data_IF_816786207646
#
_entry.id   IF_816786207646
#
_cell.length_a   1.000
_cell.length_b   1.000
_cell.length_c   1.000
_cell.angle_alpha   90.00
_cell.angle_beta   90.00
_cell.angle_gamma   90.00
#
_symmetry.space_group_name_H-M   'P 1'
#
loop_
_entity.id
_entity.type
_entity.pdbx_description
1 polymer ?
#
# COMPACT_ATOMS: atom_id res chain seq x y z
N UNK A 1 5.70 -16.20 -24.19
CA UNK A 1 5.27 -14.89 -24.03
C UNK A 1 4.96 -14.63 -21.98
N UNK A 2 5.41 -13.40 -21.88
CA UNK A 2 5.48 -12.82 -20.80
C UNK A 2 4.65 -12.11 -20.11
N UNK A 3 4.09 -12.48 -19.43
CA UNK A 3 2.96 -11.67 -18.85
C UNK A 3 3.54 -11.02 -17.69
N UNK A 4 3.24 -9.52 -17.32
CA UNK A 4 3.51 -8.80 -16.47
C UNK A 4 2.79 -8.98 -15.50
N UNK A 5 2.82 -9.74 -14.49
CA UNK A 5 1.45 -10.27 -13.54
C UNK A 5 2.29 -8.74 -12.24
N UNK A 6 1.40 -8.28 -12.18
CA UNK A 6 1.23 -7.15 -10.90
C UNK A 6 0.20 -7.15 -10.07
N UNK A 7 0.58 -7.52 -8.80
CA UNK A 7 -0.34 -7.27 -7.80
C UNK A 7 -0.26 -6.08 -6.67
N UNK A 8 -1.17 -5.69 -5.68
CA UNK A 8 -1.10 -5.24 -4.34
C UNK A 8 -1.99 -5.56 -3.75
N UNK A 9 -1.70 -6.27 -2.20
CA UNK A 9 -1.86 -6.33 -1.68
C UNK A 9 -1.66 -6.02 -0.25
N UNK A 10 -2.98 -5.22 0.71
CA UNK A 10 -2.98 -4.52 1.90
C UNK A 10 -3.37 -5.96 3.17
N UNK A 11 -2.07 -5.57 3.96
CA UNK A 11 -2.38 -6.68 5.32
C UNK A 11 -1.63 -5.94 6.13
N UNK A 12 -2.04 -6.51 7.52
CA UNK A 12 -1.83 -5.87 8.69
C UNK A 12 -0.99 -6.83 9.68
N UNK A 13 0.00 -6.05 10.84
CA UNK A 13 1.24 -6.76 11.04
C UNK A 13 0.75 -7.35 12.44
N UNK A 14 0.22 -8.71 12.63
CA UNK A 14 -0.15 -8.19 13.87
C UNK A 14 1.04 -8.72 14.88
N UNK A 15 2.12 -9.01 14.62
CA UNK A 15 3.06 -9.63 16.01
C UNK A 15 3.54 -8.15 16.13
N UNK A 16 3.31 -7.15 15.44
CA UNK A 16 3.54 -5.92 15.91
C UNK A 16 2.82 -4.66 16.29
N UNK A 17 2.04 -5.03 16.75
CA UNK A 17 1.10 -4.09 17.97
C UNK A 17 2.00 -3.23 18.13
N UNK A 18 0.90 -2.00 17.97
CA UNK A 18 1.39 -0.54 18.62
C UNK A 18 0.81 -0.09 19.73
N UNK A 19 1.34 0.52 20.82
CA UNK A 19 1.27 1.21 21.55
C UNK A 19 -0.70 0.86 22.56
N UNK A 20 -0.98 1.64 21.39
CA UNK A 20 -2.67 1.81 21.45
C UNK A 20 -3.09 0.47 21.02
N UNK A 21 -2.70 -0.55 20.45
CA UNK A 21 -2.89 -2.05 20.18
C UNK A 21 -3.82 -2.21 19.20
N UNK A 22 -3.60 -1.49 18.18
CA UNK A 22 -3.41 -1.69 16.89
C UNK A 22 -2.60 -2.21 16.16
N UNK A 23 -2.89 -2.85 15.08
CA UNK A 23 -1.66 -3.38 14.16
C UNK A 23 -1.71 -2.30 12.86
N UNK A 24 0.02 -2.54 12.91
CA UNK A 24 0.52 -1.46 11.24
C UNK A 24 -0.57 -2.31 9.78
N UNK A 25 -0.63 -1.20 9.38
CA UNK A 25 -0.82 -1.38 7.93
C UNK A 25 0.34 -1.85 6.70
N UNK A 26 0.31 -2.80 6.29
CA UNK A 26 1.88 -2.90 5.84
C UNK A 26 0.85 -3.16 3.77
N UNK A 27 1.87 -3.12 2.83
CA UNK A 27 1.03 -3.18 1.49
C UNK A 27 2.61 -3.97 0.77
N UNK A 28 2.13 -4.70 0.12
CA UNK A 28 2.81 -5.75 -0.52
C UNK A 28 2.73 -6.13 -1.98
N UNK A 29 3.70 -5.40 -2.75
CA UNK A 29 3.65 -5.75 -3.99
C UNK A 29 4.21 -6.60 -4.97
N UNK A 30 3.74 -7.58 -5.43
CA UNK A 30 4.36 -8.93 -6.23
C UNK A 30 4.50 -8.24 -7.86
N UNK A 31 5.30 -8.75 -8.65
CA UNK A 31 5.83 -8.11 -9.87
C UNK A 31 6.33 -9.46 -10.46
N UNK A 32 6.00 -10.59 -11.29
CA UNK A 32 6.70 -11.40 -11.78
C UNK A 32 6.79 -12.69 -10.57
N UNK A 33 6.34 -12.79 -9.75
CA UNK A 33 6.64 -13.55 -8.85
C UNK A 33 7.75 -12.85 -7.65
N UNK A 34 8.21 -11.75 -7.99
CA UNK A 34 8.93 -11.37 -6.45
C UNK A 34 8.15 -10.56 -5.54
N UNK A 35 8.33 -10.36 -4.43
CA UNK A 35 7.62 -9.46 -3.52
C UNK A 35 8.43 -8.48 -3.27
N UNK A 36 7.84 -7.15 -2.84
CA UNK A 36 8.46 -6.42 -1.84
C UNK A 36 7.34 -5.43 -1.03
N UNK A 37 7.94 -5.39 0.13
CA UNK A 37 7.27 -4.94 1.54
C UNK A 37 7.14 -3.56 1.56
N UNK A 38 6.17 -2.56 2.01
CA UNK A 38 6.90 -1.62 3.42
C UNK A 38 5.32 -1.31 3.70
N UNK A 39 5.75 -0.22 4.78
CA UNK A 39 4.68 0.48 5.56
C UNK A 39 4.16 1.80 5.34
N UNK A 40 2.76 2.13 5.21
CA UNK A 40 2.32 2.64 4.64
C UNK A 40 1.15 3.60 5.97
N UNK A 41 2.22 4.00 7.36
CA UNK A 41 2.32 4.69 8.27
C UNK A 41 0.90 4.85 8.74
N UNK A 42 -0.02 3.74 8.77
CA UNK A 42 -1.48 3.75 9.34
C UNK A 42 -1.54 2.20 9.84
N UNK A 43 -2.49 2.31 10.74
CA UNK A 43 -2.50 1.45 11.75
C UNK A 43 -4.37 1.18 11.48
N UNK A 44 -4.37 -0.44 12.27
CA UNK A 44 -5.96 -0.09 12.60
C UNK A 44 -6.26 -1.45 13.66
N UNK A 45 -7.03 -1.47 14.59
CA UNK A 45 -7.58 -2.59 14.86
C UNK A 45 -7.93 -4.17 14.29
N UNK A 46 -7.08 -5.10 14.98
CA UNK A 46 -7.20 -6.20 14.74
C UNK A 46 -8.23 -6.88 14.17
N UNK A 47 -9.45 -6.46 15.03
CA UNK A 47 -11.00 -6.97 14.33
C UNK A 47 -11.69 -6.43 13.61
N UNK A 48 -10.87 -5.17 12.94
CA UNK A 48 -11.88 -4.18 12.12
C UNK A 48 -11.08 -4.64 10.82
N UNK A 49 -10.04 -5.47 10.45
CA UNK A 49 -9.42 -5.35 9.64
C UNK A 49 -9.68 -6.84 8.50
N UNK A 50 -10.24 -6.32 7.37
CA UNK A 50 -10.98 -7.63 6.54
C UNK A 50 -9.62 -8.32 5.82
N UNK A 51 -9.17 -9.31 6.09
CA UNK A 51 -8.24 -9.85 5.21
C UNK A 51 -8.31 -10.63 3.94
N UNK A 52 -9.94 -10.83 3.81
CA UNK A 52 -10.19 -11.26 2.36
C UNK A 52 -9.84 -10.09 1.27
N UNK A 53 -10.29 -8.76 1.76
CA UNK A 53 -10.49 -7.33 0.83
C UNK A 53 -9.92 -6.93 1.30
N UNK A 54 -8.65 -6.96 2.30
CA UNK A 54 -7.63 -6.13 2.48
C UNK A 54 -7.85 -4.71 2.40
N UNK A 55 -9.03 -4.74 3.57
CA UNK A 55 -9.56 -2.84 3.31
C UNK A 55 -10.07 -3.16 4.98
N UNK A 56 -10.77 -1.69 6.05
CA UNK A 56 -11.03 -1.85 7.21
C UNK A 56 -12.90 -1.87 7.08
N UNK A 57 -12.93 -2.81 7.88
CA UNK A 57 -14.58 -2.96 7.61
C UNK A 57 -15.42 -1.77 9.00
N UNK A 58 -16.63 -1.79 8.68
CA UNK A 58 -17.24 -0.67 9.24
C UNK A 58 -17.38 0.16 8.24
N UNK A 59 -18.99 0.96 8.58
CA UNK A 59 -19.44 2.63 8.09
C UNK A 59 -18.95 3.51 8.55
N UNK A 60 -18.15 3.91 9.44
CA UNK A 60 -17.70 4.82 10.49
C UNK A 60 -17.04 5.69 9.73
N UNK A 61 -16.76 6.77 10.13
CA UNK A 61 -15.89 7.74 9.37
C UNK A 61 -14.34 7.79 9.27
N UNK A 62 -13.92 6.62 10.46
CA UNK A 62 -12.77 6.38 10.51
C UNK A 62 -12.64 5.05 9.86
N UNK A 63 -13.31 4.75 9.67
CA UNK A 63 -13.25 3.41 8.50
C UNK A 63 -13.02 4.07 6.92
N UNK A 64 -13.96 4.84 6.74
CA UNK A 64 -14.47 5.49 5.14
C UNK A 64 -12.89 6.19 5.25
N UNK A 65 -12.75 7.09 6.15
CA UNK A 65 -11.40 7.52 5.74
C UNK A 65 -9.92 6.44 5.59
N UNK A 66 -9.98 5.84 6.16
CA UNK A 66 -8.63 5.11 6.19
C UNK A 66 -8.48 3.62 4.46
N UNK A 67 -10.20 3.26 4.46
CA UNK A 67 -10.30 3.14 3.34
C UNK A 67 -10.07 4.17 1.76
N UNK A 68 -10.24 4.99 1.92
CA UNK A 68 -10.26 6.28 1.28
C UNK A 68 -8.85 6.54 0.77
N UNK A 69 -8.15 6.22 2.25
CA UNK A 69 -6.75 6.57 1.99
C UNK A 69 -5.60 5.45 1.17
N UNK A 70 -6.00 3.81 1.93
CA UNK A 70 -5.60 2.94 1.46
C UNK A 70 -6.24 2.60 -0.28
N UNK A 71 -7.00 3.68 -1.17
CA UNK A 71 -7.55 3.13 -2.34
C UNK A 71 -6.63 4.44 -2.78
N UNK A 72 -6.08 5.38 -2.35
CA UNK A 72 -5.43 6.91 -3.09
C UNK A 72 -4.10 6.25 -3.32
N UNK A 73 -3.56 5.63 -2.10
CA UNK A 73 -2.32 4.50 -2.52
C UNK A 73 -2.27 3.37 -3.94
N UNK A 74 -3.12 2.78 -3.67
CA UNK A 74 -3.33 1.47 -4.85
C UNK A 74 -3.61 2.81 -6.00
N UNK A 75 -4.37 3.45 -5.71
CA UNK A 75 -4.14 4.38 -7.34
C UNK A 75 -2.58 5.24 -7.70
N UNK A 76 -2.02 5.30 -6.84
CA UNK A 76 -0.36 5.79 -7.12
C UNK A 76 0.20 4.93 -6.97
N UNK A 77 0.19 3.74 -6.94
CA UNK A 77 1.03 2.63 -7.55
C UNK A 77 0.75 2.24 -8.77
N UNK A 78 -0.51 1.79 -9.12
CA UNK A 78 -0.83 1.83 -10.21
C UNK A 78 -0.67 3.14 -11.41
N UNK A 79 -0.43 4.20 -11.26
CA UNK A 79 0.16 5.12 -11.66
C UNK A 79 1.67 4.93 -12.17
N UNK A 80 2.32 4.44 -11.01
CA UNK A 80 3.56 4.43 -11.43
C UNK A 80 4.31 3.14 -12.19
N UNK A 81 3.63 2.14 -11.75
CA UNK A 81 3.17 1.31 -12.75
C UNK A 81 3.57 1.53 -14.17
N UNK A 82 2.92 2.34 -14.68
CA UNK A 82 2.31 2.58 -16.08
C UNK A 82 3.36 3.62 -16.59
N UNK A 83 3.49 4.74 -15.65
CA UNK A 83 4.92 5.65 -16.12
C UNK A 83 6.15 4.57 -16.24
N UNK A 84 6.59 3.33 -15.55
CA UNK A 84 7.59 2.47 -15.92
C UNK A 84 7.17 2.05 -16.96
N UNK A 85 6.04 1.52 -17.12
CA UNK A 85 6.03 0.82 -18.68
C UNK A 85 6.53 1.95 -20.08
N UNK A 86 5.63 3.05 -19.61
CA UNK A 86 5.62 4.05 -20.58
C UNK A 86 7.04 4.18 -21.00
N UNK A 87 7.95 4.42 -20.19
CA UNK A 87 9.53 4.86 -19.98
C UNK A 87 10.50 4.30 -20.21
N UNK A 88 9.32 3.11 -20.69
CA UNK A 88 10.48 1.42 -20.85
C UNK A 88 11.48 1.21 -19.94
N UNK A 89 11.20 1.55 -18.27
CA UNK A 89 11.88 0.71 -17.27
C UNK A 89 11.56 -0.47 -17.01
N UNK A 90 12.46 -1.18 -16.41
CA UNK A 90 12.50 -2.50 -15.78
C UNK A 90 11.81 -2.28 -14.60
N UNK A 91 10.38 -3.19 -14.43
CA UNK A 91 9.71 -3.09 -13.87
C UNK A 91 9.82 -4.51 -12.73
N UNK A 92 10.00 -4.09 -11.17
CA UNK A 92 9.97 -5.51 -10.61
C UNK A 92 9.74 -4.37 -8.85
N UNK A 93 8.85 -5.13 -8.32
CA UNK A 93 8.89 -4.98 -6.98
C UNK A 93 9.34 -4.16 -6.01
N UNK A 94 11.08 -4.32 -6.32
CA UNK A 94 11.62 -3.08 -5.61
C UNK A 94 12.12 -2.27 -6.61
N UNK A 95 11.73 -1.97 -8.07
CA UNK A 95 12.08 -1.02 -8.74
C UNK A 95 10.21 0.25 -8.00
N UNK A 96 9.44 -0.22 -7.95
CA UNK A 96 8.12 0.27 -7.47
C UNK A 96 8.47 0.99 -5.87
N UNK A 97 8.71 0.26 -4.88
CA UNK A 97 8.75 0.42 -3.86
C UNK A 97 9.54 1.34 -3.49
N UNK A 98 10.79 1.69 -4.15
CA UNK A 98 11.33 2.90 -3.33
C UNK A 98 11.08 4.71 -4.40
N UNK A 99 10.09 4.18 -5.61
CA UNK A 99 9.29 5.57 -6.54
C UNK A 99 8.23 5.70 -5.51
N UNK A 100 7.25 4.65 -4.83
CA UNK A 100 6.30 4.86 -4.12
C UNK A 100 7.03 5.52 -2.34
N UNK A 101 7.73 4.88 -1.88
CA UNK A 101 8.06 6.17 -0.78
C UNK A 101 8.25 7.56 -1.16
N UNK A 102 8.80 7.80 -1.94
CA UNK A 102 8.85 9.23 -3.04
C UNK A 102 7.98 9.89 -2.92
N UNK A 103 7.09 9.66 -3.18
CA UNK A 103 5.49 9.96 -3.70
C UNK A 103 5.00 9.59 -2.32
N UNK A 104 4.69 9.19 -1.54
CA UNK A 104 3.93 9.08 -0.60
C UNK A 104 4.78 9.94 0.35
N UNK A 105 6.09 10.03 0.63
CA UNK A 105 6.49 11.08 1.29
C UNK A 105 6.51 12.10 0.98
N UNK A 106 6.48 12.62 -0.45
CA UNK A 106 6.48 14.32 -0.44
C UNK A 106 4.43 14.63 -0.33
N UNK A 107 3.75 13.65 -0.37
CA UNK A 107 2.33 13.84 -0.14
C UNK A 107 2.41 14.07 1.51
N UNK A 108 2.96 13.24 2.18
CA UNK A 108 2.86 13.69 3.50
C UNK A 108 3.52 15.20 4.43
N UNK A 109 4.81 15.60 3.41
CA UNK A 109 5.57 16.62 3.15
C UNK A 109 4.57 17.63 2.85
N UNK A 110 4.06 17.19 1.58
CA UNK A 110 2.89 18.47 1.55
C UNK A 110 1.59 19.20 2.76
N UNK A 111 1.22 18.34 3.54
CA UNK A 111 0.36 17.93 4.49
C UNK A 111 0.85 19.13 5.90
N UNK A 112 2.23 19.30 5.50
CA UNK A 112 2.25 19.66 7.02
C UNK A 112 2.65 21.20 6.62
N UNK A 113 2.83 21.60 5.24
CA UNK A 113 3.02 22.78 4.62
C UNK A 113 1.56 23.47 5.01
#
# INVERSE_FOLDING_TARGET
>A
MQRNYFSILFFIRRTRLLKNGEAPIGLRITVNGQRAEMQIKRSVAEERWNASKGCVTGKDRKALELNQYLESVRTKIYQIHRELLQDGKPITAFTIIPVSYTHLRAHETSLHL
#
